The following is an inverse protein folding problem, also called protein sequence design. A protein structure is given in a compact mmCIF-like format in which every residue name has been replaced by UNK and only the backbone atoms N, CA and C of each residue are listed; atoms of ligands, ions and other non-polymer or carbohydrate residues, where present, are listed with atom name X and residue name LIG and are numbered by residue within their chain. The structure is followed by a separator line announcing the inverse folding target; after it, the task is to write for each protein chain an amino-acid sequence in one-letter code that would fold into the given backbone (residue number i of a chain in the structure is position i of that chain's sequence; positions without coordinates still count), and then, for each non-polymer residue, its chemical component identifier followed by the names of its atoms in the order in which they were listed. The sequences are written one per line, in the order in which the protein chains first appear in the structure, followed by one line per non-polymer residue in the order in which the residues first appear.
data_IF_838580575251
#
_entry.id   IF_838580575251
#
_cell.length_a   1.000
_cell.length_b   1.000
_cell.length_c   1.000
_cell.angle_alpha   90.00
_cell.angle_beta   90.00
_cell.angle_gamma   90.00
#
_symmetry.space_group_name_H-M   'P 1'
#
loop_
_entity.id
_entity.type
_entity.pdbx_description
1 polymer ?
#
# COMPACT_ATOMS: atom_id res chain seq x y z
N UNK A 1 -7.88 50.89 -19.13
CA UNK A 1 -8.54 49.84 -18.71
C UNK A 1 -8.71 48.30 -19.12
N UNK A 2 -7.34 47.52 -18.57
CA UNK A 2 -6.46 46.49 -19.71
C UNK A 2 -7.10 45.65 -19.65
N UNK A 3 -7.29 45.19 -20.97
CA UNK A 3 -7.58 43.60 -21.29
C UNK A 3 -6.78 42.78 -21.59
N UNK A 4 -5.78 42.82 -20.58
CA UNK A 4 -4.75 41.54 -20.05
C UNK A 4 -4.96 41.31 -18.92
N UNK A 5 -5.49 41.97 -18.19
CA UNK A 5 -5.80 41.48 -16.86
C UNK A 5 -6.85 40.15 -16.59
N UNK A 6 -8.12 40.41 -17.54
CA UNK A 6 -9.13 38.95 -17.92
C UNK A 6 -8.24 38.01 -18.38
N UNK A 7 -7.57 38.01 -18.79
CA UNK A 7 -7.07 36.80 -19.58
C UNK A 7 -5.79 35.97 -18.59
N UNK A 8 -5.04 36.95 -18.03
CA UNK A 8 -4.36 36.47 -16.61
C UNK A 8 -5.29 35.49 -15.83
N UNK A 9 -5.71 36.03 -15.44
CA UNK A 9 -7.00 35.11 -14.06
C UNK A 9 -7.69 33.93 -15.10
N UNK A 10 -7.83 33.90 -16.08
CA UNK A 10 -8.77 32.66 -16.66
C UNK A 10 -7.06 31.87 -16.57
N UNK A 11 -6.40 32.13 -17.66
CA UNK A 11 -5.59 31.02 -17.01
C UNK A 11 -4.58 30.28 -15.96
N UNK A 12 -4.75 31.28 -15.07
CA UNK A 12 -4.73 31.01 -13.67
C UNK A 12 -5.65 30.36 -13.08
N UNK A 13 -7.14 29.93 -13.32
CA UNK A 13 -7.78 29.16 -12.84
C UNK A 13 -8.07 27.74 -13.58
N UNK A 14 -7.76 27.86 -14.54
CA UNK A 14 -7.63 26.87 -15.66
C UNK A 14 -6.17 25.80 -15.38
N UNK A 15 -4.96 26.55 -14.84
CA UNK A 15 -3.85 25.86 -14.23
C UNK A 15 -4.48 24.89 -12.82
N UNK A 16 -5.35 26.07 -11.84
CA UNK A 16 -5.32 25.66 -10.40
C UNK A 16 -6.48 23.76 -10.34
N UNK A 17 -7.06 24.02 -11.85
CA UNK A 17 -8.26 22.78 -11.66
C UNK A 17 -7.22 21.87 -12.32
N UNK A 18 -6.30 22.14 -13.02
CA UNK A 18 -5.59 20.45 -13.63
C UNK A 18 -4.60 20.23 -12.63
N UNK A 19 -4.77 21.10 -11.36
CA UNK A 19 -3.37 20.01 -10.43
C UNK A 19 -4.45 19.27 -9.40
N UNK A 20 -5.23 19.40 -9.24
CA UNK A 20 -6.62 18.39 -8.24
C UNK A 20 -6.64 17.09 -9.33
N UNK A 21 -6.11 16.97 -10.26
CA UNK A 21 -6.55 15.45 -11.18
C UNK A 21 -5.48 13.99 -11.16
N UNK A 22 -4.46 14.22 -9.97
CA UNK A 22 -3.95 13.02 -9.42
C UNK A 22 -3.86 12.54 -8.26
N UNK A 23 -4.70 12.51 -7.34
CA UNK A 23 -4.79 12.53 -6.10
C UNK A 23 -5.97 11.21 -6.24
N UNK A 24 -5.68 10.16 -6.61
CA UNK A 24 -6.20 8.80 -6.95
C UNK A 24 -5.76 8.04 -5.59
N UNK A 25 -7.24 7.88 -4.29
CA UNK A 25 -6.47 6.73 -3.64
C UNK A 25 -6.14 5.58 -4.02
N UNK A 26 -4.77 5.18 -3.55
CA UNK A 26 -4.27 4.14 -4.15
C UNK A 26 -5.39 2.87 -3.64
N UNK A 27 -6.32 2.30 -4.02
CA UNK A 27 -7.02 1.31 -3.37
C UNK A 27 -6.38 -0.11 -2.96
N UNK A 28 -4.89 0.09 -2.76
CA UNK A 28 -4.64 -0.96 -2.18
C UNK A 28 -3.79 -1.62 -0.85
N UNK A 29 -4.47 -0.72 -0.24
CA UNK A 29 -4.03 -1.07 1.56
C UNK A 29 -5.08 -0.06 2.42
N UNK A 30 -5.46 -0.82 3.54
CA UNK A 30 -6.31 -0.52 5.04
C UNK A 30 -5.28 -0.40 5.93
N UNK A 31 -5.38 0.94 6.42
CA UNK A 31 -4.50 1.27 7.86
C UNK A 31 -5.94 0.48 8.92
N UNK A 32 -4.34 -0.04 9.76
CA UNK A 32 -5.12 -0.93 11.09
C UNK A 32 -4.14 0.13 12.26
N UNK A 33 -5.00 1.45 12.34
CA UNK A 33 -4.22 2.33 13.60
C UNK A 33 -4.34 3.56 13.18
N UNK A 34 -4.53 4.49 14.11
CA UNK A 34 -4.48 5.80 14.36
C UNK A 34 -3.30 6.93 13.65
N UNK A 35 -1.75 5.58 13.86
CA UNK A 35 -0.60 6.41 13.41
C UNK A 35 -0.59 6.29 11.70
N UNK A 36 -0.07 7.39 11.43
CA UNK A 36 0.34 8.30 9.91
C UNK A 36 1.63 8.30 10.28
N UNK A 37 1.90 6.93 9.31
CA UNK A 37 3.66 7.31 8.88
C UNK A 37 3.49 7.73 7.31
N UNK A 38 4.46 8.49 7.44
CA UNK A 38 5.17 9.25 6.19
C UNK A 38 5.66 7.62 4.97
N UNK A 39 4.88 8.12 3.90
CA UNK A 39 5.39 7.19 2.31
C UNK A 39 7.44 7.18 2.73
N UNK A 40 7.40 6.09 2.55
CA UNK A 40 8.99 5.62 2.14
C UNK A 40 9.36 6.53 0.78
N UNK A 41 10.92 6.64 0.57
CA UNK A 41 11.15 7.02 -0.43
C UNK A 41 11.33 6.03 -1.50
N UNK A 42 10.52 5.91 -3.10
CA UNK A 42 10.80 4.71 -4.41
C UNK A 42 11.57 3.83 -4.14
N UNK A 43 13.07 4.17 -3.81
CA UNK A 43 13.97 3.08 -4.07
C UNK A 43 14.86 2.63 -2.28
N UNK A 44 13.32 2.67 -1.68
CA UNK A 44 13.81 2.32 0.23
C UNK A 44 13.49 0.89 -0.18
N UNK A 45 14.33 -0.15 0.51
CA UNK A 45 13.85 -1.22 0.20
C UNK A 45 12.47 -1.78 1.48
N UNK A 46 11.68 -2.52 0.87
CA UNK A 46 11.30 -3.42 1.76
C UNK A 46 11.31 -4.49 2.17
N UNK A 47 11.22 -5.28 3.00
CA UNK A 47 11.60 -6.60 3.75
C UNK A 47 10.40 -7.01 3.63
N UNK A 48 10.23 -8.64 2.55
CA UNK A 48 9.45 -9.13 2.64
C UNK A 48 9.72 -10.47 3.57
N UNK A 49 9.48 -10.58 5.19
CA UNK A 49 9.25 -11.76 5.59
C UNK A 49 8.22 -13.22 5.93
N UNK A 50 8.50 -14.28 5.02
CA UNK A 50 8.21 -15.33 5.03
C UNK A 50 7.95 -15.95 6.10
N UNK A 51 8.52 -15.89 7.03
CA UNK A 51 9.06 -16.59 8.53
C UNK A 51 8.57 -15.78 9.44
N UNK A 52 8.15 -16.16 11.02
CA UNK A 52 8.12 -15.60 12.48
C UNK A 52 9.23 -14.48 12.06
N UNK A 53 8.58 -13.25 12.49
CA UNK A 53 9.50 -12.22 12.55
C UNK A 53 9.66 -12.09 14.23
N UNK A 54 10.67 -12.33 14.28
CA UNK A 54 11.38 -12.76 15.93
C UNK A 54 12.01 -11.37 16.31
N UNK A 55 12.01 -9.76 15.42
CA UNK A 55 12.04 -8.24 16.75
C UNK A 55 10.39 -8.13 16.96
N UNK A 56 10.55 -6.78 18.04
CA UNK A 56 9.62 -5.93 18.33
C UNK A 56 8.89 -5.33 16.99
N UNK A 57 7.87 -5.35 16.77
CA UNK A 57 6.98 -4.52 15.69
C UNK A 57 5.75 -4.15 15.99
N UNK A 58 5.41 -3.23 14.85
CA UNK A 58 4.08 -2.96 14.83
C UNK A 58 3.10 -2.94 13.80
N UNK A 59 2.04 -3.49 13.51
CA UNK A 59 1.15 -3.78 12.09
C UNK A 59 0.75 -2.29 11.76
N UNK A 60 0.99 -1.79 10.95
CA UNK A 60 0.69 -0.33 10.15
C UNK A 60 -0.76 -0.13 9.40
N UNK A 61 -0.62 -1.42 8.20
CA UNK A 61 -1.90 -1.72 7.72
C UNK A 61 -1.73 -2.85 7.15
N UNK A 62 -2.88 -3.11 6.75
CA UNK A 62 -3.24 -4.78 5.95
C UNK A 62 -2.71 -4.06 4.33
N UNK A 63 -1.90 -4.71 3.51
CA UNK A 63 -2.04 -3.84 1.93
C UNK A 63 -2.22 -5.37 1.29
N UNK A 64 -2.61 -5.16 0.17
CA UNK A 64 -2.97 -5.76 -1.21
C UNK A 64 -2.54 -5.71 -2.09
N UNK A 65 -2.00 -6.76 -2.78
CA UNK A 65 -1.37 -6.63 -3.99
C UNK A 65 -2.55 -6.27 -5.68
N UNK A 66 -2.00 -5.73 -6.45
CA UNK A 66 -3.38 -5.71 -7.83
C UNK A 66 -3.96 -7.27 -8.13
N UNK A 67 -5.15 -7.20 -8.56
CA UNK A 67 -5.59 -8.61 -8.40
C UNK A 67 -4.72 -9.43 -9.97
N UNK A 68 -4.31 -10.42 -10.03
CA UNK A 68 -4.58 -11.32 -11.26
C UNK A 68 -5.61 -12.49 -11.56
N UNK A 69 -5.90 -12.95 -12.38
CA UNK A 69 -6.39 -14.33 -12.95
C UNK A 69 -5.80 -15.37 -13.04
N UNK A 70 -4.76 -15.90 -12.89
CA UNK A 70 -3.36 -16.39 -12.04
C UNK A 70 -2.54 -16.60 -11.70
N UNK A 71 -1.87 -17.53 -10.55
CA UNK A 71 -1.02 -16.99 -10.01
C UNK A 71 0.05 -18.12 -10.76
N UNK A 72 0.93 -17.44 -11.66
CA UNK A 72 1.81 -18.24 -11.80
C UNK A 72 3.55 -17.81 -11.42
N UNK A 73 4.15 -18.96 -12.14
CA UNK A 73 5.56 -18.22 -10.82
C UNK A 73 5.68 -16.44 -11.35
N UNK A 74 5.66 -15.99 -12.64
CA UNK A 74 6.24 -14.68 -13.17
C UNK A 74 4.65 -13.66 -12.33
N UNK A 75 3.84 -14.11 -12.08
CA UNK A 75 3.12 -13.21 -11.86
C UNK A 75 3.21 -12.87 -9.94
N UNK A 76 3.43 -14.22 -9.47
CA UNK A 76 4.10 -13.72 -8.29
C UNK A 76 5.24 -13.07 -7.78
N UNK A 77 6.28 -13.15 -8.76
CA UNK A 77 6.73 -11.81 -8.20
C UNK A 77 6.68 -10.10 -8.48
N UNK A 78 5.63 -10.19 -9.75
CA UNK A 78 4.72 -8.96 -9.93
C UNK A 78 3.85 -8.71 -8.94
N UNK A 79 2.97 -9.96 -7.96
CA UNK A 79 2.35 -9.63 -6.66
C UNK A 79 3.05 -9.46 -5.91
N UNK A 80 4.27 -9.58 -5.56
CA UNK A 80 5.51 -9.49 -4.41
C UNK A 80 5.43 -7.88 -4.58
N UNK A 81 5.83 -7.29 -5.73
CA UNK A 81 6.38 -5.91 -5.89
C UNK A 81 5.17 -5.20 -5.54
N UNK A 82 4.13 -5.64 -6.08
CA UNK A 82 2.80 -4.55 -5.93
C UNK A 82 2.68 -4.21 -4.33
N UNK A 83 3.10 -5.71 -3.56
CA UNK A 83 3.03 -5.60 -2.31
C UNK A 83 3.56 -4.59 -1.44
N UNK A 84 4.94 -4.94 -1.93
CA UNK A 84 6.09 -4.02 -1.62
C UNK A 84 5.84 -2.33 -1.63
N UNK A 85 5.76 -2.06 -2.73
CA UNK A 85 5.06 -0.85 -3.31
C UNK A 85 4.11 0.00 -2.51
N UNK A 86 2.76 -1.07 -2.24
CA UNK A 86 1.88 -0.70 -1.24
C UNK A 86 2.36 -0.46 0.44
N UNK A 87 3.21 -1.12 0.63
CA UNK A 87 3.59 -1.14 1.97
C UNK A 87 4.49 0.11 2.42
N UNK A 88 5.44 0.66 1.16
CA UNK A 88 6.16 1.10 0.84
C UNK A 88 5.05 2.65 1.42
N UNK A 89 4.29 2.99 0.75
CA UNK A 89 3.25 3.65 0.67
C UNK A 89 2.68 3.93 1.96
N UNK A 90 2.78 3.04 3.11
CA UNK A 90 1.98 3.38 4.61
C UNK A 90 3.51 3.38 5.20
N UNK A 91 4.26 3.45 4.73
CA UNK A 91 5.82 4.31 5.75
C UNK A 91 6.22 2.45 6.43
N UNK A 92 5.95 1.20 6.26
CA UNK A 92 6.45 -0.06 6.72
C UNK A 92 8.11 -0.20 6.25
N UNK A 93 8.52 -0.62 7.47
CA UNK A 93 10.05 -1.59 6.82
C UNK A 93 10.32 -3.09 6.55
N UNK A 94 8.53 -3.52 6.36
CA UNK A 94 8.61 -4.91 6.33
C UNK A 94 7.30 -5.49 5.73
N UNK A 95 6.44 -6.64 5.06
CA UNK A 95 5.57 -7.09 4.96
C UNK A 95 5.29 -8.44 5.64
N UNK A 96 4.44 -8.85 6.16
CA UNK A 96 4.68 -10.21 6.79
C UNK A 96 3.03 -10.73 6.52
N UNK A 97 3.22 -12.12 6.97
CA UNK A 97 1.78 -13.03 6.83
C UNK A 97 1.20 -12.85 5.64
N UNK A 98 2.04 -13.06 4.46
CA UNK A 98 1.78 -13.08 3.11
C UNK A 98 0.65 -14.05 2.66
N UNK A 99 -0.52 -14.04 2.17
CA UNK A 99 -1.27 -15.05 1.88
C UNK A 99 -2.24 -14.58 0.49
N UNK A 100 -2.17 -15.64 0.05
CA UNK A 100 -3.09 -15.39 -1.53
C UNK A 100 -4.55 -15.60 -1.03
N UNK A 101 -5.31 -14.46 -1.52
CA UNK A 101 -6.33 -14.50 -1.41
C UNK A 101 -7.04 -14.69 -2.90
N UNK A 102 -8.25 -15.45 -3.09
CA UNK A 102 -9.14 -16.30 -3.75
C UNK A 102 -10.57 -15.42 -4.08
N UNK A 103 -10.64 -14.01 -4.72
CA UNK A 103 -12.09 -13.54 -5.01
C UNK A 103 -12.52 -13.99 -6.26
N UNK A 104 -13.87 -13.89 -5.97
CA UNK A 104 -14.77 -14.49 -7.23
C UNK A 104 -16.11 -13.78 -7.17
N UNK A 105 -16.44 -13.29 -8.57
CA UNK A 105 -17.03 -12.54 -8.98
C UNK A 105 -18.00 -12.83 -9.87
N UNK A 106 -18.78 -11.90 -10.82
CA UNK A 106 -19.26 -11.69 -11.59
C UNK A 106 -18.78 -10.70 -12.93
N UNK A 107 -18.49 -10.92 -14.00
CA UNK A 107 -17.80 -9.54 -14.57
C UNK A 107 -18.45 -10.45 -16.21
N UNK A 108 -18.26 -9.34 -17.26
CA UNK A 108 -18.89 -9.30 -18.88
C UNK A 108 -17.53 -10.11 -18.90
N UNK A 109 -17.63 -11.38 -19.73
CA UNK A 109 -16.89 -12.49 -20.36
C UNK A 109 -17.51 -12.37 -21.63
N UNK A 110 -16.24 -12.98 -22.31
CA UNK A 110 -16.63 -13.21 -24.16
C UNK A 110 -18.33 -14.89 -24.43
N UNK A 111 -19.29 -13.97 -24.76
CA UNK A 111 -19.96 -15.03 -25.22
C UNK A 111 -20.25 -15.83 -26.53
N UNK A 112 -19.08 -17.26 -26.21
CA UNK A 112 -18.45 -18.05 -27.19
C UNK A 112 -19.68 -18.44 -27.46
N UNK A 113 -21.24 -18.40 -27.50
CA UNK A 113 -22.68 -19.07 -27.83
C UNK A 113 -23.32 -17.94 -29.16
N UNK A 114 -22.69 -17.23 -29.22
CA UNK A 114 -23.29 -15.99 -29.42
C UNK A 114 -22.05 -15.67 -31.03
N UNK A 115 -22.83 -16.20 -32.18
CA UNK A 115 -22.51 -15.72 -33.70
C UNK A 115 -21.84 -14.13 -33.72
N UNK A 116 -22.06 -13.15 -33.00
CA UNK A 116 -21.97 -11.93 -32.75
C UNK A 116 -20.31 -11.77 -32.12
N UNK A 117 -19.89 -11.46 -33.08
CA UNK A 117 -18.12 -10.70 -32.41
C UNK A 117 -18.27 -9.51 -31.45
N UNK A 118 -17.64 -9.65 -29.96
CA UNK A 118 -17.84 -8.89 -29.57
C UNK A 118 -19.38 -9.26 -28.43
N UNK A 119 -19.72 -10.04 -28.72
CA UNK A 119 -21.31 -10.12 -27.86
C UNK A 119 -20.09 -10.52 -26.27
N UNK A 120 -21.19 -9.65 -25.26
CA UNK A 120 -20.48 -10.32 -23.89
C UNK A 120 -21.95 -10.65 -22.79
N UNK A 121 -21.95 -11.84 -21.93
CA UNK A 121 -22.58 -12.08 -20.96
C UNK A 121 -22.05 -11.69 -19.48
N UNK A 122 -22.56 -11.66 -18.81
CA UNK A 122 -22.33 -11.96 -17.04
C UNK A 122 -22.31 -12.98 -17.07
N UNK A 123 -20.63 -13.25 -16.75
CA UNK A 123 -19.88 -15.02 -16.54
C UNK A 123 -19.21 -14.87 -15.12
N UNK A 124 -19.04 -15.95 -14.65
CA UNK A 124 -18.69 -15.90 -12.95
C UNK A 124 -16.74 -15.78 -13.63
N UNK A 125 -15.77 -15.16 -12.53
CA UNK A 125 -14.38 -14.84 -12.88
C UNK A 125 -14.07 -15.26 -11.42
N UNK A 126 -12.58 -15.44 -11.72
CA UNK A 126 -11.84 -15.45 -10.20
C UNK A 126 -10.71 -15.11 -10.53
N UNK A 127 -10.26 -13.89 -9.63
CA UNK A 127 -9.19 -13.22 -8.87
C UNK A 127 -8.19 -13.71 -8.33
N UNK A 128 -6.88 -13.71 -8.01
CA UNK A 128 -6.01 -13.95 -7.22
C UNK A 128 -5.22 -12.69 -6.70
N UNK A 129 -5.06 -12.00 -5.71
CA UNK A 129 -4.38 -11.08 -5.00
C UNK A 129 -3.38 -11.45 -3.83
N UNK A 130 -2.15 -10.64 -3.33
CA UNK A 130 -1.51 -11.57 -2.85
C UNK A 130 -1.98 -10.09 -1.23
N UNK A 131 -2.70 -10.71 -0.27
CA UNK A 131 -2.54 -9.51 1.42
C UNK A 131 -1.31 -10.03 2.10
N UNK A 132 -0.98 -8.98 3.01
CA UNK A 132 0.06 -9.17 4.30
C UNK A 132 -0.20 -8.02 5.07
N UNK A 133 0.22 -8.05 5.90
CA UNK A 133 0.60 -7.20 6.74
C UNK A 133 2.00 -6.42 6.56
N UNK A 134 1.65 -5.05 6.60
CA UNK A 134 2.78 -3.96 6.49
C UNK A 134 3.32 -3.61 8.28
N UNK A 135 4.58 -3.82 8.47
CA UNK A 135 5.00 -3.59 9.63
C UNK A 135 5.71 -2.46 9.85
N UNK A 136 6.29 -1.98 11.02
CA UNK A 136 7.65 -1.55 11.53
C UNK A 136 7.86 -2.09 12.68
N UNK A 137 9.42 -1.51 12.53
CA UNK A 137 10.31 -2.51 13.79
C UNK A 137 9.85 -1.46 14.60
N UNK A 138 9.51 -1.97 16.00
CA UNK A 138 9.95 -0.88 17.19
C UNK A 138 10.94 -0.63 17.65
N UNK A 139 11.66 0.63 17.81
CA UNK A 139 12.64 0.56 18.53
C UNK A 139 12.92 0.29 19.63
N UNK A 140 13.05 -0.42 20.40
CA UNK A 140 13.17 -0.90 21.76
C UNK A 140 13.96 -0.16 22.42
N UNK A 141 13.61 1.38 23.48
CA UNK A 141 14.23 2.27 23.64
C UNK A 141 14.83 1.18 25.23
N UNK A 142 15.85 0.80 25.47
CA UNK A 142 16.74 0.30 26.52
C UNK A 142 16.80 1.42 27.62
N UNK A 143 15.49 1.51 28.12
CA UNK A 143 15.28 2.37 29.66
C UNK A 143 16.40 2.41 30.41
N UNK A 144 17.70 3.03 29.85
CA UNK A 144 19.01 2.93 30.98
C UNK A 144 18.09 3.22 32.61
N UNK A 145 18.43 1.70 33.13
CA UNK A 145 17.95 2.13 34.82
C UNK A 145 18.63 3.44 35.50
N UNK A 146 18.69 4.45 35.76
CA UNK A 146 19.19 5.42 37.09
C UNK A 146 20.14 4.19 37.88
N UNK A 147 21.15 4.37 37.72
CA UNK A 147 21.97 4.17 38.71
C UNK A 147 22.25 5.16 40.18
N UNK A 148 21.47 4.56 41.14
CA UNK A 148 21.19 4.75 42.22
C UNK A 148 22.70 5.03 42.73
N UNK A 149 23.47 5.99 42.60
CA UNK A 149 24.78 6.44 43.38
C UNK A 149 24.54 7.02 44.95
N UNK A 150 24.05 5.89 45.53
CA UNK A 150 24.00 6.26 46.91
C UNK A 150 25.54 6.80 47.83
N UNK A 151 25.59 7.85 47.62
CA UNK A 151 27.04 8.48 48.37
C UNK A 151 25.40 9.25 49.80
N UNK A 152 26.06 8.68 50.87
CA UNK A 152 25.74 8.83 51.49
C UNK A 152 27.66 8.62 52.52
N UNK A 153 27.76 10.17 52.22
CA UNK A 153 28.87 10.05 53.63
C UNK A 153 28.26 11.35 54.47
N UNK A 154 28.27 11.22 55.76
CA UNK A 154 28.02 12.19 56.37
C UNK A 154 27.57 10.89 58.07
N UNK A 155 27.81 11.43 58.84
CA UNK A 155 29.52 11.90 59.26
C UNK A 155 29.96 11.67 61.16
#
# INVERSE_FOLDING_TARGET
MSRYRLSLFLFLTTLLLLGAACAIPHAGYHRIGKVELAAKPKDAPIEVCEDLVTYPYQVVASVDSRPTPKVTAESKALLLEDLQANARLVGADAVHRIRVLKVHGRSKVPDEKNPIPGSWKQGPYTQYMFRGEAIVKKQVQEQAAPSSEKSKKSK
#
